data_IF_430185181290
#
_entry.id   IF_430185181290
#
_cell.length_a   1.000
_cell.length_b   1.000
_cell.length_c   1.000
_cell.angle_alpha   90.00
_cell.angle_beta   90.00
_cell.angle_gamma   90.00
#
_symmetry.space_group_name_H-M   'P 1'
#
loop_
_entity.id
_entity.type
_entity.pdbx_description
1 polymer ?
#
# COMPACT_ATOMS: atom_id res chain seq x y z
N UNK A 1 10.20 -2.67 13.00
CA UNK A 1 11.48 -3.28 12.64
C UNK A 1 12.12 -3.55 11.66
N UNK A 2 11.28 -2.62 10.62
CA UNK A 2 11.82 -3.01 9.43
C UNK A 2 12.65 -1.53 8.71
N UNK A 3 11.68 -0.45 9.20
CA UNK A 3 12.24 0.74 9.45
C UNK A 3 13.22 1.17 9.71
N UNK A 4 13.31 1.07 11.06
CA UNK A 4 14.59 1.06 12.47
C UNK A 4 15.79 0.43 11.57
N UNK A 5 15.27 -1.35 11.06
CA UNK A 5 16.66 -1.95 10.78
C UNK A 5 17.30 -1.26 9.27
N UNK A 6 16.74 -0.68 8.37
CA UNK A 6 16.99 0.08 7.72
C UNK A 6 17.31 0.87 7.55
N UNK A 7 17.19 2.19 8.80
CA UNK A 7 18.05 2.96 8.86
C UNK A 7 19.69 2.90 9.04
N UNK A 8 19.52 2.14 10.12
CA UNK A 8 21.03 1.70 10.71
C UNK A 8 22.12 0.74 9.49
N UNK A 9 21.38 -0.15 8.29
CA UNK A 9 21.86 -0.22 7.45
C UNK A 9 22.32 0.76 6.67
N UNK A 10 21.46 1.50 6.33
CA UNK A 10 22.11 2.87 5.50
C UNK A 10 23.03 3.52 5.56
N UNK A 11 22.92 3.99 7.21
CA UNK A 11 24.25 4.90 7.73
C UNK A 11 25.61 4.25 7.50
N UNK A 12 25.71 2.48 7.61
CA UNK A 12 27.28 1.78 7.38
C UNK A 12 26.76 1.75 6.07
N UNK A 13 26.19 1.70 4.93
CA UNK A 13 26.35 1.10 3.36
C UNK A 13 27.03 1.91 2.69
N UNK A 14 27.43 1.31 1.48
CA UNK A 14 27.99 2.23 0.49
C UNK A 14 26.84 2.56 -0.48
N UNK A 15 27.77 3.63 -1.25
CA UNK A 15 26.62 4.18 -1.91
C UNK A 15 25.72 3.16 -3.03
N UNK A 16 26.54 2.51 -3.70
CA UNK A 16 25.51 1.24 -4.44
C UNK A 16 24.45 0.82 -3.83
N UNK A 17 24.87 0.13 -2.11
CA UNK A 17 24.08 -0.39 -1.38
C UNK A 17 23.04 0.46 -0.97
N UNK A 18 23.05 1.57 -0.83
CA UNK A 18 22.61 2.86 -0.21
C UNK A 18 21.21 2.82 -1.45
N UNK A 19 21.92 3.05 -2.71
CA UNK A 19 20.56 2.98 -4.04
C UNK A 19 19.69 1.78 -3.53
N UNK A 20 20.30 0.75 -3.83
CA UNK A 20 19.47 -0.37 -3.59
C UNK A 20 18.47 -0.55 -2.15
N UNK A 21 18.99 0.18 -1.49
CA UNK A 21 17.74 -0.04 0.17
C UNK A 21 17.04 1.22 -0.13
N UNK A 22 17.25 2.27 -1.00
CA UNK A 22 16.26 3.38 -0.67
C UNK A 22 14.93 2.94 -2.09
N UNK A 23 15.69 2.31 -3.26
CA UNK A 23 14.96 2.00 -4.33
C UNK A 23 13.84 0.60 -3.58
N UNK A 24 14.36 -0.22 -3.20
CA UNK A 24 13.65 -1.26 -2.25
C UNK A 24 12.40 -0.71 -1.23
N UNK A 25 12.79 0.60 -0.82
CA UNK A 25 12.31 1.06 0.38
C UNK A 25 10.94 1.98 -0.11
N UNK A 26 11.18 2.97 -1.74
CA UNK A 26 10.75 3.39 -2.11
C UNK A 26 9.03 2.41 -2.75
N UNK A 27 9.40 1.32 -3.35
CA UNK A 27 9.04 0.01 -4.38
C UNK A 27 8.10 -0.63 -3.66
N UNK A 28 8.75 -0.60 -1.78
CA UNK A 28 7.69 -1.01 -1.17
C UNK A 28 6.32 -0.09 -0.40
N UNK A 29 7.13 0.93 -0.37
CA UNK A 29 5.64 1.77 -0.09
C UNK A 29 4.95 2.50 -0.65
N UNK A 30 5.22 2.15 -2.28
CA UNK A 30 4.08 2.46 -3.64
C UNK A 30 3.43 1.37 -3.37
N UNK A 31 4.00 0.23 -2.83
CA UNK A 31 2.90 -1.33 -3.25
C UNK A 31 2.15 -0.82 -1.63
N UNK A 32 2.13 -0.70 -0.60
CA UNK A 32 1.43 -0.70 0.41
C UNK A 32 1.17 0.96 0.52
N UNK A 33 1.05 1.98 0.04
CA UNK A 33 0.23 2.71 -0.26
C UNK A 33 -0.73 3.40 -1.42
N UNK A 34 0.15 3.34 -2.74
CA UNK A 34 -1.10 3.33 -4.10
C UNK A 34 -1.25 2.05 -4.37
N UNK A 35 -0.91 0.82 -4.34
CA UNK A 35 -1.59 -0.45 -4.90
C UNK A 35 -2.66 -0.77 -3.73
N UNK A 36 -2.63 -0.71 -2.62
CA UNK A 36 -3.95 -0.90 -1.71
C UNK A 36 -4.93 -0.14 -1.70
N UNK A 37 -4.27 1.65 -2.06
CA UNK A 37 -5.10 2.17 -2.17
C UNK A 37 -6.50 1.92 -3.55
N UNK A 38 -5.59 1.50 -4.43
CA UNK A 38 -6.35 1.06 -5.58
C UNK A 38 -7.53 -0.12 -5.55
N UNK A 39 -6.67 -1.06 -4.43
CA UNK A 39 -7.55 -2.29 -4.61
C UNK A 39 -8.30 -1.82 -3.31
N UNK A 40 -8.35 -0.90 -2.54
CA UNK A 40 -9.48 -0.67 -1.44
C UNK A 40 -10.43 0.32 -2.18
N UNK A 41 -10.64 1.16 -3.51
CA UNK A 41 -11.12 1.52 -4.70
C UNK A 41 -12.28 0.89 -5.13
N UNK A 42 -11.29 -0.25 -5.78
CA UNK A 42 -12.04 -1.57 -6.44
C UNK A 42 -12.74 -2.55 -5.57
N UNK A 43 -12.90 -2.73 -4.47
CA UNK A 43 -13.01 -3.24 -3.21
C UNK A 43 -14.52 -2.53 -3.00
N UNK A 44 -14.49 -1.53 -2.56
CA UNK A 44 -15.76 -0.81 -2.17
C UNK A 44 -16.53 -0.29 -3.17
N UNK A 45 -16.12 -0.02 -5.07
CA UNK A 45 -16.93 -0.07 -5.65
C UNK A 45 -17.68 -0.99 -5.95
N UNK A 46 -17.04 -2.11 -6.17
CA UNK A 46 -17.54 -3.66 -5.97
C UNK A 46 -18.93 -3.93 -5.06
N UNK A 47 -18.71 -3.61 -3.62
CA UNK A 47 -19.38 -3.85 -2.64
C UNK A 47 -20.75 -2.99 -2.93
N UNK A 48 -20.28 -1.51 -3.52
CA UNK A 48 -21.83 -0.87 -3.53
C UNK A 48 -22.66 -0.99 -4.84
N UNK A 49 -22.06 -0.89 -6.04
CA UNK A 49 -22.90 -1.76 -6.95
C UNK A 49 -23.39 -3.08 -6.77
N UNK A 50 -23.43 -3.80 -5.93
CA UNK A 50 -23.60 -5.20 -5.80
C UNK A 50 -24.41 -5.09 -5.01
N UNK A 51 -24.95 -4.00 -4.16
CA UNK A 51 -26.07 -4.34 -3.69
C UNK A 51 -27.90 -3.88 -4.49
N UNK A 52 -27.16 -3.66 -5.83
CA UNK A 52 -28.51 -2.84 -6.42
C UNK A 52 -28.55 -3.99 -8.08
N UNK A 53 -26.94 -4.15 -8.01
CA UNK A 53 -26.85 -5.09 -9.65
C UNK A 53 -26.08 -6.56 -9.80
N UNK A 54 -26.38 -6.94 -10.80
CA UNK A 54 -25.10 -8.24 -11.26
C UNK A 54 -23.94 -7.36 -12.16
N UNK A 55 -22.95 -7.87 -11.77
CA UNK A 55 -21.40 -7.49 -12.27
C UNK A 55 -20.85 -8.32 -13.07
N UNK A 56 -20.91 -8.20 -14.19
CA UNK A 56 -20.24 -9.02 -14.97
C UNK A 56 -18.86 -8.99 -15.16
N UNK A 57 -17.92 -9.77 -15.99
CA UNK A 57 -16.47 -9.35 -15.83
C UNK A 57 -16.42 -8.25 -16.98
N UNK A 58 -16.77 -7.59 -17.58
CA UNK A 58 -16.50 -6.34 -18.19
C UNK A 58 -16.92 -4.90 -17.28
N UNK A 59 -17.68 -5.19 -16.28
CA UNK A 59 -18.13 -4.32 -15.22
C UNK A 59 -16.73 -4.72 -14.00
N UNK A 60 -16.00 -4.86 -13.77
CA UNK A 60 -15.01 -5.47 -12.48
C UNK A 60 -13.55 -4.74 -13.62
N UNK A 61 -13.81 -5.05 -14.91
CA UNK A 61 -12.15 -4.46 -15.50
C UNK A 61 -12.64 -2.88 -15.16
N UNK A 62 -13.82 -2.50 -15.64
CA UNK A 62 -13.78 -0.83 -15.58
C UNK A 62 -13.95 -0.25 -14.61
N UNK A 63 -14.26 -1.05 -13.17
CA UNK A 63 -13.69 -0.49 -11.50
C UNK A 63 -12.65 -0.93 -11.21
N UNK A 64 -12.06 -1.97 -11.89
CA UNK A 64 -10.41 -2.15 -11.54
C UNK A 64 -9.30 -0.67 -12.78
N UNK A 65 -9.96 -0.54 -13.95
CA UNK A 65 -9.35 1.01 -14.63
C UNK A 65 -9.32 1.56 -13.49
N UNK A 66 -11.20 2.52 -13.54
CA UNK A 66 -11.20 3.61 -12.61
C UNK A 66 -10.21 4.08 -11.42
N UNK A 67 -10.26 2.61 -10.48
CA UNK A 67 -9.68 2.25 -9.33
C UNK A 67 -7.96 2.81 -9.55
N UNK A 68 -6.90 2.42 -11.09
CA UNK A 68 -5.86 2.53 -11.10
C UNK A 68 -5.67 4.03 -11.46
N UNK A 69 -7.16 4.79 -12.18
CA UNK A 69 -6.69 5.61 -12.75
C UNK A 69 -6.53 6.72 -11.67
N UNK A 70 -7.52 6.88 -10.45
CA UNK A 70 -7.90 7.55 -9.47
C UNK A 70 -6.50 7.45 -8.36
N UNK A 71 -5.61 6.52 -8.58
CA UNK A 71 -4.85 6.34 -7.33
C UNK A 71 -3.20 6.20 -8.19
N UNK A 72 -3.09 5.90 -9.24
CA UNK A 72 -1.41 5.84 -9.47
C UNK A 72 -1.21 7.23 -10.44
N UNK A 73 -2.07 7.91 -10.72
CA UNK A 73 -1.86 9.20 -11.01
C UNK A 73 -0.95 8.78 -12.37
N UNK A 74 0.37 9.92 -12.77
CA UNK A 74 0.96 9.45 -14.10
C UNK A 74 2.05 8.22 -13.36
N UNK A 75 2.16 7.79 -13.10
CA UNK A 75 3.32 6.53 -12.03
C UNK A 75 2.72 5.19 -13.13
N UNK A 76 1.55 5.38 -14.16
CA UNK A 76 1.24 3.89 -14.70
C UNK A 76 0.56 4.91 -15.94
N UNK A 77 1.48 3.95 -17.34
CA UNK A 77 0.90 4.72 -18.74
C UNK A 77 -0.34 3.82 -18.60
N UNK A 78 -1.50 4.95 -18.79
CA UNK A 78 -2.86 5.43 -19.36
C UNK A 78 -2.81 3.89 -20.65
N UNK A 79 -2.23 4.06 -21.50
CA UNK A 79 -2.55 3.03 -22.15
C UNK A 79 -2.34 1.30 -21.81
N UNK A 80 -1.82 1.24 -20.67
CA UNK A 80 -1.17 0.24 -20.76
C UNK A 80 -1.73 -0.63 -19.07
N UNK A 81 -3.05 -0.22 -18.68
CA UNK A 81 -3.14 -0.68 -17.55
C UNK A 81 -3.55 -1.82 -17.44
N UNK A 82 -4.13 -2.28 -16.11
CA UNK A 82 -4.00 -3.76 -15.81
C UNK A 82 -5.79 -4.59 -15.36
N UNK A 83 -6.65 -4.40 -16.73
CA UNK A 83 -7.72 -4.66 -15.92
C UNK A 83 -8.07 -5.52 -15.48
N UNK A 84 -7.57 -6.69 -15.62
CA UNK A 84 -7.89 -7.96 -15.12
C UNK A 84 -6.76 -8.22 -13.65
N UNK A 85 -6.66 -7.31 -12.79
CA UNK A 85 -5.28 -7.12 -11.53
C UNK A 85 -6.29 -7.66 -10.60
N UNK A 86 -7.45 -7.42 -10.94
CA UNK A 86 -8.89 -8.29 -9.90
C UNK A 86 -8.95 -9.70 -9.51
N UNK A 87 -8.07 -10.33 -10.60
CA UNK A 87 -8.34 -11.90 -10.67
C UNK A 87 -7.46 -12.89 -10.44
N UNK A 88 -5.87 -12.13 -9.94
CA UNK A 88 -4.91 -12.74 -8.98
C UNK A 88 -5.13 -12.68 -7.85
N UNK A 89 -6.19 -12.34 -7.11
CA UNK A 89 -6.35 -11.54 -5.15
C UNK A 89 -7.26 -12.67 -4.57
N UNK A 90 -6.26 -13.93 -4.66
CA UNK A 90 -6.86 -14.52 -3.60
C UNK A 90 -8.26 -13.94 -2.54
N UNK A 91 -7.51 -12.82 -1.51
CA UNK A 91 -8.34 -12.51 -0.61
C UNK A 91 -10.00 -11.87 -1.40
N UNK A 92 -9.87 -11.43 -2.64
CA UNK A 92 -11.31 -11.39 -3.18
C UNK A 92 -12.21 -12.52 -2.94
N UNK A 93 -11.91 -13.22 -2.86
CA UNK A 93 -13.00 -14.54 -3.23
C UNK A 93 -12.87 -15.32 -1.49
N UNK A 94 -12.62 -14.53 -0.36
CA UNK A 94 -13.20 -14.99 0.54
C UNK A 94 -13.93 -14.02 1.52
N UNK A 95 -15.00 -14.44 1.95
CA UNK A 95 -16.06 -13.76 2.89
C UNK A 95 -15.88 -12.89 4.01
N UNK A 96 -14.59 -13.64 4.35
CA UNK A 96 -13.61 -12.87 6.21
C UNK A 96 -12.80 -12.05 6.11
N UNK A 97 -12.23 -11.93 4.26
CA UNK A 97 -11.08 -11.19 3.70
C UNK A 97 -11.61 -10.29 3.19
N UNK A 98 -12.53 -9.81 3.11
CA UNK A 98 -12.57 -8.08 2.89
C UNK A 98 -11.99 -7.14 3.46
N UNK A 99 -11.38 -6.12 2.40
CA UNK A 99 -10.80 -5.17 2.63
C UNK A 99 -9.22 -5.78 3.32
N UNK A 100 -8.67 -6.95 3.05
CA UNK A 100 -7.72 -7.33 3.66
C UNK A 100 -6.18 -7.05 3.51
N UNK A 101 -5.99 -5.77 2.74
CA UNK A 101 -4.98 -5.01 2.74
C UNK A 101 -4.84 -3.68 3.39
N UNK A 102 -5.70 -3.45 4.42
CA UNK A 102 -5.76 -1.98 4.85
C UNK A 102 -4.85 -1.96 6.05
N UNK A 103 -4.77 -3.02 6.66
CA UNK A 103 -3.87 -3.09 7.57
C UNK A 103 -2.56 -2.89 7.49
N UNK A 104 -2.04 -3.11 6.13
CA UNK A 104 -0.37 -3.54 6.12
C UNK A 104 -0.40 -1.64 5.07
N UNK A 105 -1.21 -0.87 5.09
CA UNK A 105 -0.76 0.53 4.47
C UNK A 105 -0.63 1.53 6.13
N UNK A 106 -2.62 1.12 6.69
CA UNK A 106 -2.14 1.82 8.50
C UNK A 106 -0.85 1.48 9.13
N UNK A 107 -0.54 0.45 8.92
CA UNK A 107 0.93 0.00 9.47
C UNK A 107 1.92 0.82 8.99
N UNK A 108 2.05 0.50 7.90
CA UNK A 108 3.39 1.15 7.19
C UNK A 108 3.46 2.86 6.92
N UNK A 109 2.22 3.15 7.40
CA UNK A 109 2.31 4.62 7.52
C UNK A 109 2.21 5.31 8.94
N UNK A 110 1.93 4.43 9.75
CA UNK A 110 1.66 4.40 11.42
C UNK A 110 3.52 4.45 12.00
N UNK A 111 4.14 3.25 11.04
CA UNK A 111 5.47 3.42 11.22
C UNK A 111 6.17 4.46 11.04
N UNK A 112 6.19 4.75 9.37
CA UNK A 112 6.57 5.97 9.10
C UNK A 112 6.35 7.28 10.05
N UNK A 113 5.16 7.35 10.75
CA UNK A 113 5.06 8.40 11.05
C UNK A 113 5.76 8.53 12.55
N UNK A 114 5.78 7.19 13.55
CA UNK A 114 6.43 7.24 14.61
C UNK A 114 7.60 7.45 14.47
N UNK A 115 8.55 6.78 12.98
CA UNK A 115 9.75 7.47 12.67
C UNK A 115 10.06 8.98 12.54
N UNK A 116 9.19 9.44 12.26
CA UNK A 116 9.16 10.80 12.05
C UNK A 116 9.38 11.46 13.20
N UNK A 117 8.43 11.34 14.02
CA UNK A 117 8.47 11.80 15.20
C UNK A 117 9.86 11.16 16.22
N UNK A 118 10.32 10.16 15.86
CA UNK A 118 12.01 9.60 16.65
C UNK A 118 12.85 10.86 16.39
N UNK A 119 13.08 11.18 14.83
CA UNK A 119 13.61 11.78 14.35
C UNK A 119 13.92 13.57 15.01
N UNK A 120 12.19 13.80 15.10
CA UNK A 120 12.47 14.98 16.45
C UNK A 120 12.96 15.26 17.69
N UNK A 121 12.20 14.07 18.48
CA UNK A 121 12.41 13.84 19.84
C UNK A 121 13.16 13.02 20.31
N UNK A 122 13.85 12.29 19.18
CA UNK A 122 14.85 11.33 20.07
C UNK A 122 14.43 10.15 21.01
N UNK A 123 15.60 9.57 21.45
CA UNK A 123 15.45 8.44 22.77
C UNK A 123 13.69 8.64 23.63
N UNK A 124 13.31 10.02 23.82
CA UNK A 124 12.02 10.36 24.16
C UNK A 124 11.16 9.71 24.06
N UNK A 125 10.59 9.29 22.50
CA UNK A 125 9.68 8.39 21.93
C UNK A 125 9.50 7.01 22.51
N UNK A 126 10.37 6.76 22.28
CA UNK A 126 10.91 5.31 23.06
C UNK A 126 10.62 4.25 23.94
N UNK A 127 10.49 5.44 25.18
CA UNK A 127 10.29 5.09 26.12
C UNK A 127 8.74 5.60 26.20
N UNK A 128 7.99 6.47 25.78
CA UNK A 128 6.65 6.24 25.55
C UNK A 128 5.86 5.38 24.82
N UNK A 129 6.15 4.88 24.10
CA UNK A 129 5.50 3.75 23.00
C UNK A 129 5.49 2.24 24.55
N UNK A 130 6.83 2.20 25.10
CA UNK A 130 6.90 0.90 26.16
C UNK A 130 5.85 1.26 26.76
N UNK A 131 5.56 2.58 27.31
CA UNK A 131 4.55 2.64 28.31
C UNK A 131 3.01 2.52 28.19
N UNK A 132 2.36 2.11 27.03
CA UNK A 132 1.43 1.24 26.38
C UNK A 132 1.46 -0.21 25.89
#
# INVERSE_FOLDING_TARGET
MKTLFSIFALAEASDEEKLILIENSISDLAQITVDILSRYKFESEVFERRKTEFLFANDLKEIMIQAQKDTYGDGLNQNYMHPYMWINKGHYYGGGLSFYNFPYAFGGLFALGLFGKYQEEGVCLYLTIKNY
#
